data_IF_139885780567
#
_entry.id   IF_139885780567
#
_cell.length_a   1.000
_cell.length_b   1.000
_cell.length_c   1.000
_cell.angle_alpha   90.00
_cell.angle_beta   90.00
_cell.angle_gamma   90.00
#
_symmetry.space_group_name_H-M   'P 1'
#
loop_
_entity.id
_entity.type
_entity.pdbx_description
1 polymer ?
#
# COMPACT_ATOMS: atom_id res chain seq x y z
N UNK A 1 -42.03 -4.98 60.27
CA UNK A 1 -42.02 -6.50 60.08
C UNK A 1 -42.10 -6.89 58.26
N UNK A 2 -40.87 -8.12 58.33
CA UNK A 2 -40.10 -8.59 57.33
C UNK A 2 -39.71 -8.48 56.45
N UNK A 3 -38.13 -8.08 56.51
CA UNK A 3 -36.84 -8.61 55.90
C UNK A 3 -36.91 -9.51 55.23
N UNK A 4 -36.24 -9.38 54.09
CA UNK A 4 -35.83 -10.12 53.21
C UNK A 4 -34.11 -10.10 52.98
N UNK A 5 -33.22 -10.81 53.56
CA UNK A 5 -32.34 -10.98 53.80
C UNK A 5 -31.78 -11.92 52.89
N UNK A 6 -31.27 -12.02 51.49
CA UNK A 6 -31.10 -13.11 50.37
C UNK A 6 -29.17 -12.91 49.77
N UNK A 7 -28.64 -13.54 50.70
CA UNK A 7 -27.02 -13.68 50.41
C UNK A 7 -26.94 -14.09 48.92
N UNK A 8 -26.39 -13.34 47.76
CA UNK A 8 -26.33 -13.74 46.60
C UNK A 8 -24.20 -14.15 46.63
N UNK A 9 -23.96 -15.33 46.57
CA UNK A 9 -22.34 -15.97 47.02
C UNK A 9 -22.02 -14.94 45.46
N UNK A 10 -20.91 -14.34 46.01
CA UNK A 10 -19.37 -13.88 45.64
C UNK A 10 -19.00 -14.50 44.32
N UNK A 11 -18.81 -15.81 44.95
CA UNK A 11 -17.83 -16.73 43.63
C UNK A 11 -18.48 -16.67 42.69
N UNK A 12 -19.62 -16.44 41.80
CA UNK A 12 -20.28 -16.28 40.51
C UNK A 12 -20.28 -15.07 39.58
N UNK A 13 -19.72 -14.09 40.32
CA UNK A 13 -19.28 -12.82 39.32
C UNK A 13 -17.64 -12.75 39.25
N UNK A 14 -17.02 -13.28 40.18
CA UNK A 14 -15.60 -13.27 39.34
C UNK A 14 -15.13 -14.60 38.88
N UNK A 15 -16.09 -15.43 38.50
CA UNK A 15 -15.93 -16.67 37.22
C UNK A 15 -16.36 -15.52 36.18
N UNK A 16 -17.00 -15.11 35.52
CA UNK A 16 -17.54 -14.22 34.81
C UNK A 16 -16.83 -13.44 33.87
N UNK A 17 -16.22 -12.34 35.17
CA UNK A 17 -14.98 -11.60 34.78
C UNK A 17 -13.84 -11.94 34.43
N UNK A 18 -12.95 -13.33 34.96
CA UNK A 18 -12.22 -13.86 34.64
C UNK A 18 -11.75 -14.48 33.12
N UNK A 19 -13.06 -14.68 32.81
CA UNK A 19 -13.18 -15.37 31.07
C UNK A 19 -13.22 -14.45 30.35
N UNK A 20 -13.79 -13.29 30.54
CA UNK A 20 -13.82 -12.09 29.62
C UNK A 20 -12.48 -11.46 29.44
N UNK A 21 -11.69 -11.46 30.50
CA UNK A 21 -10.58 -11.24 30.35
C UNK A 21 -9.25 -11.96 29.68
N UNK A 22 -9.46 -13.19 29.72
CA UNK A 22 -8.85 -13.93 29.13
C UNK A 22 -8.47 -14.37 27.53
N UNK A 23 -9.72 -13.29 26.93
CA UNK A 23 -10.11 -13.70 25.48
C UNK A 23 -9.91 -12.17 25.13
N UNK A 24 -9.19 -11.30 25.71
CA UNK A 24 -9.13 -9.94 24.94
C UNK A 24 -7.78 -9.35 24.81
N UNK A 25 -6.61 -10.88 25.47
CA UNK A 25 -5.06 -10.13 25.34
C UNK A 25 -4.55 -11.56 24.44
N UNK A 26 -4.94 -12.25 23.42
CA UNK A 26 -4.52 -12.70 22.51
C UNK A 26 -3.82 -11.60 21.64
N UNK A 27 -2.71 -11.38 21.80
CA UNK A 27 -1.70 -10.58 21.13
C UNK A 27 -1.08 -11.30 19.83
N UNK A 28 -1.17 -11.55 19.27
CA UNK A 28 -0.80 -12.27 17.98
C UNK A 28 0.46 -11.93 18.27
N UNK A 29 1.29 -12.89 18.65
CA UNK A 29 2.29 -12.87 18.72
C UNK A 29 3.37 -13.26 17.49
N UNK A 30 3.54 -12.15 17.03
CA UNK A 30 4.57 -12.62 15.15
C UNK A 30 5.66 -13.05 15.84
N UNK A 31 6.06 -13.97 14.97
CA UNK A 31 7.06 -15.01 14.67
C UNK A 31 8.11 -14.13 13.56
N UNK A 32 9.30 -13.57 14.02
CA UNK A 32 10.11 -13.10 13.45
C UNK A 32 11.32 -14.27 13.50
N UNK A 33 11.33 -14.43 12.00
CA UNK A 33 12.53 -15.55 11.00
C UNK A 33 13.47 -14.78 10.42
N UNK A 34 14.29 -14.84 11.33
CA UNK A 34 15.83 -14.33 11.44
C UNK A 34 16.92 -15.17 10.38
N UNK A 35 17.13 -16.57 10.39
CA UNK A 35 18.13 -16.86 9.76
C UNK A 35 17.42 -17.97 8.98
N UNK A 36 18.22 -18.37 7.83
CA UNK A 36 18.12 -19.16 6.64
C UNK A 36 17.36 -20.63 7.41
N UNK A 37 17.93 -20.99 8.77
CA UNK A 37 17.79 -22.18 9.32
C UNK A 37 16.78 -22.50 9.70
N UNK A 38 15.91 -21.17 10.59
CA UNK A 38 14.30 -21.23 11.18
C UNK A 38 14.16 -21.08 9.77
N UNK A 39 13.82 -20.57 8.75
CA UNK A 39 12.82 -20.83 7.77
C UNK A 39 13.04 -21.96 7.25
N UNK A 40 13.63 -23.00 7.22
CA UNK A 40 14.05 -24.43 6.45
C UNK A 40 12.87 -24.91 7.83
N UNK A 41 13.25 -25.13 8.92
CA UNK A 41 12.44 -25.38 9.63
C UNK A 41 11.24 -25.46 10.20
N UNK A 42 10.79 -24.15 10.15
CA UNK A 42 8.89 -23.01 9.77
C UNK A 42 8.47 -23.83 8.64
N UNK A 43 9.25 -23.70 7.64
CA UNK A 43 8.61 -24.01 6.20
C UNK A 43 8.21 -25.69 6.29
N UNK A 44 9.06 -26.60 6.91
CA UNK A 44 8.86 -27.84 7.30
C UNK A 44 7.55 -28.09 7.79
N UNK A 45 7.70 -27.60 8.90
CA UNK A 45 6.66 -27.61 9.50
C UNK A 45 5.20 -27.19 9.06
N UNK A 46 5.23 -26.00 8.56
CA UNK A 46 3.93 -25.44 7.97
C UNK A 46 3.70 -26.05 6.69
N UNK A 47 4.56 -26.70 5.94
CA UNK A 47 4.17 -27.13 4.56
C UNK A 47 4.10 -28.49 4.64
N UNK A 48 4.75 -29.57 5.69
CA UNK A 48 4.21 -30.87 6.15
C UNK A 48 2.51 -31.05 6.89
N UNK A 49 2.07 -29.55 7.75
CA UNK A 49 0.88 -29.34 8.04
C UNK A 49 -0.48 -29.17 7.04
N UNK A 50 0.09 -28.82 5.92
CA UNK A 50 -1.04 -28.02 4.89
C UNK A 50 -1.84 -29.12 4.54
N UNK A 51 -3.35 -29.30 5.05
CA UNK A 51 -4.44 -30.25 4.68
C UNK A 51 -4.62 -30.17 3.40
N UNK A 52 -4.36 -29.40 2.05
CA UNK A 52 -4.84 -29.65 0.84
C UNK A 52 -3.63 -30.15 0.36
N UNK A 53 -2.14 -29.99 0.18
CA UNK A 53 -1.47 -30.26 -0.56
C UNK A 53 -0.72 -30.97 0.25
N UNK A 54 -0.42 -32.27 -0.45
CA UNK A 54 0.68 -33.49 0.45
C UNK A 54 1.91 -33.04 -0.16
N UNK A 55 2.75 -32.16 0.91
CA UNK A 55 4.21 -32.10 1.04
C UNK A 55 5.46 -33.35 1.51
N UNK A 56 6.26 -33.63 0.75
CA UNK A 56 6.99 -34.44 1.21
C UNK A 56 8.58 -33.72 0.54
N UNK A 57 9.34 -33.60 1.56
CA UNK A 57 10.80 -33.54 1.15
C UNK A 57 11.79 -34.65 1.10
N UNK A 58 12.24 -34.39 0.10
CA UNK A 58 12.79 -35.72 -0.66
C UNK A 58 14.27 -35.39 -0.53
N UNK A 59 14.43 -34.45 -0.61
CA UNK A 59 16.65 -33.98 0.11
C UNK A 59 16.42 -32.55 0.86
N UNK A 60 16.44 -32.23 1.97
CA UNK A 60 16.31 -31.37 2.98
C UNK A 60 18.09 -30.11 2.80
N UNK A 61 18.84 -30.45 2.21
CA UNK A 61 20.20 -30.30 1.83
C UNK A 61 20.75 -30.24 0.88
N UNK A 62 20.86 -29.93 -0.53
CA UNK A 62 21.84 -30.12 -1.40
C UNK A 62 22.95 -29.39 -1.11
N UNK A 63 24.01 -29.79 -1.68
CA UNK A 63 25.44 -29.23 -1.01
C UNK A 63 25.15 -28.51 -2.50
N UNK A 64 25.88 -27.17 -3.14
CA UNK A 64 25.30 -25.82 -3.93
C UNK A 64 25.67 -26.38 -5.39
N UNK A 65 26.04 -27.04 -5.45
CA UNK A 65 26.97 -27.69 -6.92
C UNK A 65 25.63 -27.60 -8.31
N UNK A 66 24.44 -27.25 -7.98
CA UNK A 66 23.28 -26.96 -8.75
C UNK A 66 22.73 -25.86 -8.44
N UNK A 67 22.95 -25.07 -7.54
CA UNK A 67 22.41 -23.68 -7.32
C UNK A 67 20.86 -24.34 -6.49
N UNK A 68 19.69 -25.23 -6.51
CA UNK A 68 19.28 -25.67 -5.43
C UNK A 68 19.48 -25.87 -4.23
N UNK A 69 18.48 -25.76 -2.82
CA UNK A 69 18.94 -25.62 -1.39
C UNK A 69 18.26 -27.13 -0.95
N UNK A 70 17.22 -27.29 -1.60
CA UNK A 70 16.56 -28.44 -1.71
C UNK A 70 15.59 -29.13 -2.25
N UNK A 71 14.92 -29.94 -2.03
CA UNK A 71 13.51 -30.67 -3.29
C UNK A 71 12.24 -31.12 -2.34
N UNK A 72 11.44 -30.89 -2.93
CA UNK A 72 10.30 -30.81 -1.98
C UNK A 72 9.34 -31.34 -3.52
N UNK A 73 8.47 -32.72 -3.01
CA UNK A 73 7.51 -33.33 -4.00
C UNK A 73 6.12 -32.67 -2.89
N UNK A 74 5.23 -32.22 -4.39
CA UNK A 74 3.70 -32.46 -3.70
C UNK A 74 3.23 -33.18 -4.82
N UNK A 75 2.31 -34.15 -4.32
CA UNK A 75 1.64 -34.88 -4.74
C UNK A 75 -0.30 -34.01 -4.72
N UNK A 76 -0.25 -34.22 -5.87
CA UNK A 76 -1.75 -33.88 -6.49
C UNK A 76 -2.82 -34.66 -7.18
N UNK A 77 -3.50 -34.84 -6.78
CA UNK A 77 -4.20 -36.23 -7.35
C UNK A 77 -3.89 -37.29 -7.44
N UNK A 78 -2.67 -37.95 -7.16
CA UNK A 78 -2.46 -39.44 -7.40
C UNK A 78 -0.63 -38.35 -8.30
N UNK A 79 -0.69 -37.51 -8.73
CA UNK A 79 0.14 -36.99 -9.66
C UNK A 79 1.41 -36.07 -8.43
N UNK A 80 2.48 -36.84 -8.81
CA UNK A 80 3.92 -36.53 -8.23
C UNK A 80 4.86 -35.41 -9.08
N UNK A 81 4.92 -34.20 -7.89
CA UNK A 81 5.72 -32.82 -8.82
C UNK A 81 6.91 -33.32 -7.71
N UNK A 82 8.37 -32.36 -8.50
CA UNK A 82 9.16 -31.78 -7.62
C UNK A 82 9.69 -30.77 -8.06
N UNK A 83 9.97 -30.06 -7.16
CA UNK A 83 10.17 -28.67 -6.85
C UNK A 83 11.72 -28.16 -6.48
N UNK A 84 12.60 -27.56 -6.87
CA UNK A 84 13.68 -27.12 -6.58
C UNK A 84 13.53 -26.00 -6.19
N UNK A 85 13.92 -26.24 -4.65
CA UNK A 85 13.59 -25.21 -3.60
C UNK A 85 14.32 -23.78 -3.38
N UNK A 86 14.04 -22.93 -3.43
CA UNK A 86 15.45 -21.67 -2.52
C UNK A 86 14.59 -20.99 -1.75
N UNK A 87 15.53 -20.96 -0.68
CA UNK A 87 15.04 -20.22 0.80
C UNK A 87 15.30 -18.75 0.74
N UNK A 88 15.05 -17.83 0.85
CA UNK A 88 15.27 -16.44 0.87
C UNK A 88 14.33 -15.49 2.12
N UNK A 89 15.30 -15.44 3.02
CA UNK A 89 14.59 -14.45 4.26
C UNK A 89 13.96 -13.27 3.55
N UNK A 90 14.26 -12.44 2.85
CA UNK A 90 13.64 -11.12 2.21
C UNK A 90 14.08 -10.95 0.51
N UNK A 91 13.23 -12.12 -0.11
CA UNK A 91 13.39 -12.37 -1.65
C UNK A 91 12.94 -10.82 -2.12
N UNK A 92 13.75 -10.89 -3.36
CA UNK A 92 13.90 -9.46 -4.37
C UNK A 92 13.24 -9.75 -5.35
N UNK A 93 12.82 -8.82 -5.65
CA UNK A 93 12.65 -9.05 -7.38
C UNK A 93 13.87 -9.69 -8.29
N UNK A 94 14.83 -8.83 -8.51
CA UNK A 94 15.92 -9.64 -8.97
C UNK A 94 16.34 -10.78 -9.03
N UNK A 95 16.09 -11.21 -7.46
CA UNK A 95 16.33 -12.97 -7.22
C UNK A 95 15.38 -13.95 -7.97
N UNK A 96 13.84 -13.22 -7.78
CA UNK A 96 12.58 -14.13 -8.97
C UNK A 96 13.34 -13.56 -10.01
N UNK A 97 14.14 -13.03 -11.05
CA UNK A 97 14.33 -13.14 -12.11
C UNK A 97 15.65 -13.74 -12.47
N UNK A 98 16.35 -14.06 -11.23
CA UNK A 98 17.53 -15.06 -11.40
C UNK A 98 16.92 -16.43 -11.37
N UNK A 99 16.39 -16.93 -10.53
CA UNK A 99 15.66 -18.30 -10.11
C UNK A 99 14.91 -18.42 -11.25
N UNK A 100 14.19 -17.98 -11.85
CA UNK A 100 13.35 -18.09 -13.27
C UNK A 100 14.26 -18.32 -14.64
N UNK A 101 15.37 -17.35 -14.73
CA UNK A 101 16.39 -17.72 -15.47
C UNK A 101 17.32 -19.08 -15.73
N UNK A 102 17.15 -19.44 -14.31
CA UNK A 102 18.08 -20.36 -14.34
C UNK A 102 17.79 -22.04 -14.91
N UNK A 103 17.06 -22.07 -15.72
CA UNK A 103 16.75 -23.09 -16.66
C UNK A 103 16.86 -24.50 -15.84
N UNK A 104 15.84 -25.44 -15.65
CA UNK A 104 16.20 -27.11 -15.45
C UNK A 104 15.08 -27.84 -15.91
N UNK A 105 15.71 -28.87 -15.37
CA UNK A 105 14.38 -30.04 -15.61
C UNK A 105 13.03 -30.24 -14.92
N UNK A 106 13.72 -29.15 -13.89
CA UNK A 106 12.15 -29.84 -12.74
C UNK A 106 11.57 -27.39 -12.21
N UNK A 107 10.18 -27.67 -12.17
CA UNK A 107 9.99 -26.35 -11.56
C UNK A 107 10.64 -26.18 -10.23
N UNK A 108 11.17 -24.35 -10.50
CA UNK A 108 11.56 -23.61 -9.20
C UNK A 108 10.71 -23.28 -8.25
N UNK A 109 11.05 -23.68 -7.06
CA UNK A 109 10.29 -23.34 -6.04
C UNK A 109 10.60 -21.55 -5.23
N UNK A 110 10.00 -20.55 -5.20
CA UNK A 110 10.72 -19.49 -3.69
C UNK A 110 10.11 -19.91 -2.33
N UNK A 111 10.28 -19.90 -1.20
CA UNK A 111 10.18 -19.82 -0.03
C UNK A 111 10.80 -19.22 0.71
N UNK A 112 9.90 -17.93 1.20
CA UNK A 112 10.16 -16.85 1.96
C UNK A 112 9.17 -16.87 3.59
N UNK A 113 9.62 -15.97 4.20
CA UNK A 113 8.57 -16.09 5.92
C UNK A 113 7.59 -15.15 5.48
N UNK A 114 7.44 -14.70 4.42
CA UNK A 114 6.28 -13.42 3.71
C UNK A 114 6.58 -13.35 2.76
N UNK A 115 5.49 -13.12 1.90
CA UNK A 115 5.32 -12.57 0.41
C UNK A 115 4.81 -11.51 -0.02
N UNK A 116 5.07 -10.52 -0.39
CA UNK A 116 4.27 -9.73 -0.85
C UNK A 116 3.28 -9.74 -2.15
N UNK A 117 2.03 -9.45 -2.39
CA UNK A 117 1.41 -9.28 -3.56
C UNK A 117 2.02 -9.02 -4.85
N UNK A 118 2.95 -8.07 -4.58
CA UNK A 118 3.83 -7.48 -5.81
C UNK A 118 4.85 -8.41 -6.22
N UNK A 119 5.50 -9.05 -5.44
CA UNK A 119 6.43 -10.12 -5.57
C UNK A 119 5.65 -11.59 -6.10
N UNK A 120 4.70 -11.76 -5.18
CA UNK A 120 3.89 -13.03 -5.83
C UNK A 120 3.43 -12.90 -7.45
N UNK A 121 2.89 -11.51 -7.91
CA UNK A 121 2.58 -11.15 -9.34
C UNK A 121 3.99 -11.75 -10.17
N UNK A 122 4.99 -10.57 -9.75
CA UNK A 122 6.35 -10.24 -10.09
C UNK A 122 6.82 -12.28 -10.56
N UNK A 123 6.70 -13.28 -9.91
CA UNK A 123 6.89 -14.75 -9.47
C UNK A 123 6.09 -15.23 -10.64
N UNK A 124 4.66 -14.67 -10.69
CA UNK A 124 3.71 -15.27 -11.97
C UNK A 124 4.14 -14.83 -13.26
N UNK A 125 4.64 -13.58 -13.83
CA UNK A 125 5.21 -13.13 -15.05
C UNK A 125 6.05 -13.75 -15.16
N UNK A 126 7.16 -14.42 -14.49
CA UNK A 126 8.07 -15.10 -14.59
C UNK A 126 8.16 -16.74 -14.68
N UNK A 127 6.91 -17.08 -14.10
CA UNK A 127 6.43 -18.45 -14.14
C UNK A 127 7.34 -19.10 -12.89
N UNK A 128 7.90 -18.22 -11.97
CA UNK A 128 8.47 -19.13 -10.82
C UNK A 128 7.37 -19.21 -9.94
N UNK A 129 7.58 -20.33 -9.24
CA UNK A 129 6.78 -20.94 -8.04
C UNK A 129 6.98 -20.11 -7.01
N UNK A 130 5.87 -19.96 -5.84
CA UNK A 130 6.35 -19.31 -5.07
C UNK A 130 5.52 -20.00 -3.29
N UNK A 131 5.98 -19.92 -2.53
CA UNK A 131 4.97 -19.81 -1.22
C UNK A 131 5.71 -19.29 0.06
N UNK A 132 4.88 -18.63 0.89
CA UNK A 132 5.25 -18.08 2.27
C UNK A 132 4.52 -18.98 3.13
N UNK A 133 5.31 -18.99 4.72
CA UNK A 133 4.75 -19.24 5.60
C UNK A 133 3.42 -18.96 6.43
N UNK A 134 2.97 -17.90 5.79
CA UNK A 134 1.15 -17.45 5.92
C UNK A 134 0.34 -17.95 5.10
N UNK A 135 0.89 -19.17 4.30
CA UNK A 135 -0.14 -19.85 3.31
C UNK A 135 -0.49 -19.03 1.80
N UNK A 136 0.39 -18.25 1.94
CA UNK A 136 0.22 -17.88 0.10
C UNK A 136 0.65 -18.82 -0.55
N UNK A 137 0.58 -19.26 -1.70
CA UNK A 137 1.01 -20.33 -2.28
C UNK A 137 0.66 -20.09 -4.16
N UNK A 138 1.47 -19.66 -4.61
CA UNK A 138 1.54 -19.54 -6.75
C UNK A 138 2.53 -20.94 -6.82
N UNK A 139 1.60 -21.85 -7.27
CA UNK A 139 2.54 -23.26 -7.79
C UNK A 139 2.21 -23.09 -9.62
N UNK A 140 3.33 -23.24 -10.14
CA UNK A 140 2.99 -23.38 -11.74
C UNK A 140 3.58 -24.62 -12.26
N UNK A 141 3.35 -25.63 -12.41
CA UNK A 141 3.98 -26.83 -12.88
C UNK A 141 3.02 -27.53 -14.13
N UNK A 142 3.45 -28.50 -14.95
CA UNK A 142 2.70 -29.19 -15.89
C UNK A 142 1.67 -30.01 -15.11
N UNK A 143 0.41 -29.72 -15.60
CA UNK A 143 -0.43 -30.13 -14.74
C UNK A 143 -1.20 -30.08 -13.57
N UNK A 144 -0.44 -28.95 -12.82
CA UNK A 144 -0.73 -28.09 -11.66
C UNK A 144 -0.45 -26.60 -11.56
N UNK A 145 -1.62 -25.53 -11.39
CA UNK A 145 -2.20 -24.50 -11.02
C UNK A 145 -2.65 -24.47 -9.56
N UNK A 146 -1.92 -23.91 -9.18
CA UNK A 146 -2.48 -23.21 -7.35
C UNK A 146 -2.35 -21.97 -7.66
N UNK A 147 -3.01 -21.23 -6.84
CA UNK A 147 -3.27 -19.93 -6.55
C UNK A 147 -3.99 -19.62 -4.94
N UNK A 148 -2.86 -19.92 -4.30
CA UNK A 148 -4.14 -19.32 -2.90
C UNK A 148 -3.44 -18.08 -2.17
N UNK A 149 -4.63 -17.40 -1.78
CA UNK A 149 -4.04 -16.12 -0.68
C UNK A 149 -4.39 -16.85 0.54
N UNK A 150 -3.48 -16.12 1.63
CA UNK A 150 -3.54 -16.32 3.07
C UNK A 150 -4.51 -15.92 3.51
N UNK A 151 -5.54 -16.86 4.59
CA UNK A 151 -7.06 -16.61 5.27
C UNK A 151 -6.34 -16.19 6.92
N UNK A 152 -6.66 -14.94 7.48
CA UNK A 152 -6.28 -14.47 8.78
C UNK A 152 -5.03 -13.59 8.47
N UNK A 153 -4.77 -14.00 10.36
CA UNK A 153 -3.65 -12.83 10.45
C UNK A 153 -2.45 -13.66 9.82
N UNK A 154 -1.59 -12.31 9.34
CA UNK A 154 -0.12 -12.85 8.83
C UNK A 154 0.47 -13.17 10.52
N UNK A 155 1.08 -14.80 10.76
CA UNK A 155 1.92 -14.94 11.65
C UNK A 155 3.16 -14.30 11.92
N UNK A 156 3.88 -15.07 10.67
CA UNK A 156 4.99 -14.25 10.27
C UNK A 156 5.60 -13.23 9.69
N UNK A 157 6.87 -12.64 9.93
CA UNK A 157 7.22 -11.10 9.49
C UNK A 157 8.51 -11.56 8.64
N UNK A 158 9.50 -10.92 7.97
CA UNK A 158 10.25 -10.89 7.17
C UNK A 158 11.14 -10.40 8.34
N UNK A 159 12.14 -10.67 8.48
CA UNK A 159 13.26 -10.20 9.67
C UNK A 159 13.65 -8.89 9.83
N UNK A 160 13.34 -7.97 8.94
CA UNK A 160 13.31 -5.99 8.56
C UNK A 160 12.26 -6.30 8.98
N UNK A 161 11.86 -5.10 9.38
CA UNK A 161 10.20 -4.16 9.58
C UNK A 161 10.68 -3.53 8.19
N UNK A 162 10.23 -3.97 6.84
CA UNK A 162 10.60 -2.89 6.09
C UNK A 162 9.79 -1.68 5.91
N UNK A 163 10.25 -0.45 5.81
CA UNK A 163 9.88 0.32 5.89
C UNK A 163 8.62 0.47 5.08
N UNK A 164 7.32 1.38 5.67
CA UNK A 164 6.22 1.65 5.21
C UNK A 164 6.68 2.93 4.55
N UNK A 165 6.59 2.45 3.18
CA UNK A 165 6.86 4.06 2.25
C UNK A 165 5.58 4.77 1.50
N UNK A 166 4.12 3.88 2.20
CA UNK A 166 3.03 4.57 2.00
C UNK A 166 2.65 5.36 3.14
N UNK A 167 3.18 5.50 4.61
CA UNK A 167 2.91 6.54 5.62
C UNK A 167 3.16 8.00 4.95
N UNK A 168 2.34 8.69 5.63
CA UNK A 168 2.46 10.20 5.40
C UNK A 168 3.67 10.96 4.67
N UNK A 169 4.95 10.54 5.58
CA UNK A 169 6.04 11.54 4.91
C UNK A 169 7.13 10.25 4.57
N UNK A 170 6.68 8.96 4.49
CA UNK A 170 7.59 8.25 3.43
C UNK A 170 6.91 8.66 2.30
N UNK A 171 5.80 8.72 2.06
CA UNK A 171 4.94 8.43 0.72
C UNK A 171 5.11 10.24 -0.10
N UNK A 172 5.72 11.19 0.36
CA UNK A 172 6.45 12.02 -0.19
C UNK A 172 7.48 11.32 -1.54
N UNK A 173 8.01 10.24 -1.20
CA UNK A 173 8.99 9.41 -2.45
C UNK A 173 7.97 9.08 -3.44
N UNK A 174 7.08 8.11 -2.98
CA UNK A 174 6.43 7.47 -4.17
C UNK A 174 5.62 8.75 -4.66
N UNK A 175 5.28 9.56 -3.89
CA UNK A 175 4.59 11.02 -5.21
C UNK A 175 5.25 11.29 -5.57
N UNK A 176 6.49 11.73 -5.16
CA UNK A 176 7.76 12.28 -6.22
C UNK A 176 7.86 11.67 -7.38
N UNK A 177 8.24 10.26 -7.21
CA UNK A 177 8.31 8.99 -8.42
C UNK A 177 6.80 9.11 -9.19
N UNK A 178 6.10 8.98 -8.78
CA UNK A 178 4.62 8.92 -9.94
C UNK A 178 4.39 10.39 -10.27
N UNK A 179 5.47 11.25 -9.53
CA UNK A 179 4.17 12.62 -10.70
C UNK A 179 5.31 12.89 -11.72
N UNK A 180 6.23 12.04 -11.85
CA UNK A 180 7.65 12.15 -12.75
C UNK A 180 7.77 11.17 -13.25
N UNK A 181 6.83 9.92 -13.56
CA UNK A 181 7.30 8.31 -14.12
C UNK A 181 8.56 7.97 -14.64
N UNK A 182 8.82 9.13 -15.55
CA UNK A 182 9.77 8.92 -16.84
C UNK A 182 11.14 9.63 -16.52
N UNK A 183 10.97 9.59 -15.62
CA UNK A 183 12.24 10.76 -14.95
C UNK A 183 13.03 9.25 -14.45
N UNK A 184 14.69 9.83 -14.66
CA UNK A 184 15.61 8.65 -13.91
C UNK A 184 15.83 10.06 -12.69
N UNK A 185 16.26 9.52 -11.42
CA UNK A 185 16.49 10.06 -9.88
C UNK A 185 17.74 9.40 -9.80
N UNK A 186 18.74 10.52 -8.88
CA UNK A 186 19.57 10.13 -7.94
C UNK A 186 18.90 9.72 -6.53
N UNK A 187 19.32 9.51 -5.32
CA UNK A 187 18.77 9.43 -4.29
C UNK A 187 19.22 10.71 -3.63
N UNK A 188 20.27 11.64 -3.84
CA UNK A 188 20.31 13.16 -3.89
C UNK A 188 18.72 13.67 -4.38
N UNK A 189 18.65 14.25 -4.77
CA UNK A 189 17.91 14.74 -5.84
C UNK A 189 16.62 14.53 -5.47
N UNK A 190 16.44 13.41 -5.09
CA UNK A 190 14.49 12.73 -4.40
C UNK A 190 15.20 13.40 -2.93
N UNK A 191 15.84 13.33 -2.40
CA UNK A 191 16.49 13.99 -1.08
C UNK A 191 15.86 15.59 -0.97
N UNK A 192 16.45 16.08 -2.22
CA UNK A 192 15.70 17.62 -1.99
C UNK A 192 14.27 17.48 -2.49
N UNK A 193 14.25 17.10 -3.38
CA UNK A 193 12.73 17.22 -3.71
C UNK A 193 11.47 16.89 -2.72
N UNK A 194 11.72 15.63 -1.83
CA UNK A 194 11.28 15.14 -1.03
C UNK A 194 11.17 16.18 0.51
N UNK A 195 12.21 16.62 0.62
CA UNK A 195 12.64 16.88 1.86
C UNK A 195 12.87 15.89 3.04
N UNK A 196 13.22 14.83 2.63
CA UNK A 196 13.81 13.41 3.65
C UNK A 196 15.32 13.43 3.60
N UNK A 197 15.42 13.01 4.48
CA UNK A 197 17.07 13.00 4.92
C UNK A 197 17.47 11.67 3.74
N UNK A 198 18.72 11.50 3.25
CA UNK A 198 19.60 10.80 2.26
C UNK A 198 19.50 8.98 3.12
N UNK A 199 19.70 8.86 4.25
CA UNK A 199 19.16 7.47 5.16
C UNK A 199 17.73 7.25 5.03
N UNK A 200 16.84 7.72 4.83
CA UNK A 200 15.40 7.70 4.74
C UNK A 200 15.13 7.76 3.49
N UNK A 201 15.81 8.19 2.10
CA UNK A 201 15.34 7.66 1.00
C UNK A 201 16.36 6.58 0.87
N UNK A 202 17.18 6.39 1.41
CA UNK A 202 18.13 4.93 0.80
C UNK A 202 17.65 3.56 1.38
N UNK A 203 16.61 4.13 2.54
CA UNK A 203 16.14 2.85 3.22
C UNK A 203 14.82 3.08 1.85
N UNK A 204 14.29 3.69 1.74
CA UNK A 204 12.70 3.42 1.11
C UNK A 204 12.74 2.75 -0.37
N UNK A 205 14.16 3.76 -0.58
CA UNK A 205 14.87 3.56 -2.63
C UNK A 205 14.54 1.79 -2.49
N UNK A 206 15.62 1.41 -1.58
CA UNK A 206 16.17 -0.11 -1.49
C UNK A 206 14.83 -1.01 -1.11
N UNK A 207 13.90 -0.47 -0.59
CA UNK A 207 12.64 -1.30 -0.14
C UNK A 207 11.61 -1.37 -1.56
N UNK A 208 11.47 -0.48 -2.21
CA UNK A 208 10.94 -0.02 -3.65
C UNK A 208 11.86 -1.02 -4.95
N UNK A 209 12.70 -1.20 -4.74
CA UNK A 209 13.95 -1.79 -5.52
C UNK A 209 13.62 -3.45 -4.75
N UNK A 210 13.56 -3.78 -3.98
CA UNK A 210 13.05 -5.06 -3.60
C UNK A 210 12.02 -5.78 -3.83
N UNK A 211 10.67 -4.75 -3.96
CA UNK A 211 9.59 -5.46 -4.13
C UNK A 211 9.65 -4.95 -6.32
N UNK A 212 10.54 -4.95 -6.64
CA UNK A 212 10.37 -4.24 -8.45
C UNK A 212 9.73 -3.12 -8.24
N UNK A 213 9.36 -2.09 -7.86
CA UNK A 213 8.84 -0.80 -8.05
C UNK A 213 9.74 -0.03 -8.90
N UNK A 214 10.82 0.21 -8.50
CA UNK A 214 12.28 0.83 -8.75
C UNK A 214 13.17 0.27 -9.98
N UNK A 215 14.01 0.66 -10.50
CA UNK A 215 14.94 -0.56 -11.11
C UNK A 215 15.93 1.18 -10.64
N UNK A 216 17.14 0.35 -9.91
CA UNK A 216 18.21 0.77 -9.90
C UNK A 216 19.67 0.31 -11.36
N UNK A 217 19.69 1.89 -11.50
CA UNK A 217 21.11 1.15 -12.38
C UNK A 217 22.46 2.68 -12.71
N UNK A 218 23.34 2.27 -12.57
CA UNK A 218 24.55 3.34 -12.16
C UNK A 218 24.50 4.80 -11.01
N UNK A 219 23.87 4.38 -9.98
CA UNK A 219 23.16 5.35 -9.16
C UNK A 219 21.99 5.68 -9.59
N UNK A 220 21.75 5.52 -10.59
CA UNK A 220 20.33 6.73 -11.08
C UNK A 220 19.38 5.17 -10.73
N UNK A 221 18.02 6.01 -10.56
CA UNK A 221 16.68 5.15 -10.49
C UNK A 221 15.39 5.47 -11.35
N UNK A 222 14.92 4.42 -11.94
CA UNK A 222 13.72 4.52 -12.63
C UNK A 222 12.44 3.80 -12.12
N UNK A 223 11.13 4.30 -12.22
CA UNK A 223 9.83 3.59 -11.84
C UNK A 223 10.17 2.43 -12.90
N UNK A 224 9.83 1.33 -12.92
CA UNK A 224 10.23 0.26 -13.50
C UNK A 224 8.55 -0.67 -13.39
N UNK A 225 7.41 -0.21 -12.23
CA UNK A 225 6.19 -1.03 -12.26
C UNK A 225 5.41 0.44 -11.82
N UNK A 226 4.89 1.02 -12.73
CA UNK A 226 4.21 2.48 -12.25
C UNK A 226 2.70 1.97 -11.83
N UNK A 227 2.34 1.50 -12.58
CA UNK A 227 1.04 1.08 -12.15
C UNK A 227 0.48 0.11 -10.57
N UNK A 228 1.67 -0.93 -10.89
CA UNK A 228 1.68 -1.50 -9.11
C UNK A 228 2.05 -0.97 -8.50
N UNK A 229 2.92 0.37 -8.48
CA UNK A 229 3.27 1.26 -7.29
C UNK A 229 2.12 1.53 -6.74
N UNK A 230 1.01 2.51 -7.93
CA UNK A 230 0.26 2.92 -7.64
C UNK A 230 -1.07 2.32 -7.07
N UNK A 231 -1.31 1.24 -6.97
CA UNK A 231 -1.93 0.36 -6.74
C UNK A 231 -1.91 -0.14 -5.65
N UNK A 232 -0.55 -0.74 -5.12
CA UNK A 232 0.27 -1.24 -3.63
C UNK A 232 -0.31 0.11 -2.46
N UNK A 233 -0.14 1.05 -3.23
CA UNK A 233 -0.46 2.74 -2.88
C UNK A 233 -1.63 2.67 -1.96
N UNK A 234 -2.77 2.69 -3.15
CA UNK A 234 -3.92 2.75 -3.29
C UNK A 234 -4.78 2.02 -1.69
N UNK A 235 -3.96 0.73 -2.21
CA UNK A 235 -4.72 -0.42 -1.20
C UNK A 235 -4.69 -0.07 0.17
N UNK A 236 -3.43 0.61 0.50
CA UNK A 236 -2.83 0.76 1.68
C UNK A 236 -3.36 2.61 2.54
N UNK A 237 -3.82 3.35 1.39
CA UNK A 237 -4.52 4.22 1.54
C UNK A 237 -5.68 4.49 2.34
N UNK A 238 -5.33 5.51 3.37
CA UNK A 238 -7.02 5.70 4.50
C UNK A 238 -6.78 7.26 4.70
N UNK A 239 -7.49 7.84 3.46
CA UNK A 239 -7.91 9.30 3.66
C UNK A 239 -8.39 9.16 5.04
N UNK A 240 -9.47 9.04 6.04
CA UNK A 240 -9.46 9.53 7.45
C UNK A 240 -8.44 9.13 8.25
N UNK A 241 -6.94 8.68 7.92
CA UNK A 241 -6.06 8.42 8.64
C UNK A 241 -4.80 9.98 8.30
N UNK A 242 -5.18 10.56 7.72
CA UNK A 242 -3.92 11.13 6.51
C UNK A 242 -4.38 12.61 6.95
N UNK A 243 -5.61 12.97 6.89
CA UNK A 243 -6.61 14.06 6.64
C UNK A 243 -7.00 14.50 7.44
N UNK A 244 -7.73 15.50 7.89
CA UNK A 244 -8.99 16.67 8.65
C UNK A 244 -9.61 17.01 7.92
N UNK A 245 -11.16 16.95 7.81
CA UNK A 245 -11.67 17.23 6.83
C UNK A 245 -12.57 18.56 7.59
N UNK A 246 -12.91 19.66 7.08
CA UNK A 246 -14.13 20.81 7.39
C UNK A 246 -14.67 20.53 6.01
N UNK A 247 -16.66 21.36 6.34
CA UNK A 247 -16.64 20.85 5.26
C UNK A 247 -17.46 22.29 5.68
N UNK A 248 -17.60 23.38 4.34
CA UNK A 248 -18.52 24.64 4.35
C UNK A 248 -19.67 24.14 3.15
N UNK A 249 -20.52 24.66 3.80
CA UNK A 249 -21.83 25.11 2.50
C UNK A 249 -21.54 26.92 2.45
N UNK A 250 -21.54 26.75 1.16
CA UNK A 250 -21.59 28.38 0.23
C UNK A 250 -23.04 28.37 -0.78
N UNK A 251 -22.96 29.50 -1.12
CA UNK A 251 -24.72 30.13 -1.55
C UNK A 251 -24.57 29.90 -3.03
N UNK A 252 -23.21 29.88 -3.42
CA UNK A 252 -22.92 29.71 -5.20
C UNK A 252 -23.07 28.04 -5.40
N UNK A 253 -23.46 27.71 -6.34
CA UNK A 253 -23.57 26.41 -6.70
C UNK A 253 -22.67 25.85 -8.11
N UNK A 254 -22.21 26.60 -8.48
CA UNK A 254 -21.15 26.35 -9.40
C UNK A 254 -19.67 26.03 -9.01
N UNK A 255 -19.28 25.09 -8.83
CA UNK A 255 -17.97 24.46 -8.50
C UNK A 255 -16.94 25.58 -8.58
N UNK A 256 -16.72 26.27 -10.40
CA UNK A 256 -15.47 27.29 -10.29
C UNK A 256 -15.66 28.79 -9.88
N UNK A 257 -16.75 28.69 -9.72
CA UNK A 257 -17.11 30.06 -8.83
C UNK A 257 -16.19 29.79 -7.50
N UNK A 258 -16.97 28.68 -6.89
CA UNK A 258 -16.55 28.16 -5.51
C UNK A 258 -15.06 28.63 -5.28
N UNK A 259 -14.55 27.43 -6.36
CA UNK A 259 -12.51 27.25 -6.23
C UNK A 259 -12.34 28.71 -6.71
N UNK A 260 -12.64 29.95 -7.75
CA UNK A 260 -12.11 31.30 -7.69
C UNK A 260 -12.73 31.79 -6.53
N UNK A 261 -13.14 32.30 -5.58
CA UNK A 261 -13.74 32.65 -4.56
C UNK A 261 -12.44 32.22 -3.40
N UNK A 262 -12.02 30.58 -3.06
CA UNK A 262 -11.62 30.17 -2.08
C UNK A 262 -9.90 30.74 -3.10
N UNK A 263 -9.58 30.72 -3.87
CA UNK A 263 -8.05 31.43 -4.12
C UNK A 263 -8.26 33.08 -3.68
N UNK A 264 -9.11 33.65 -4.25
CA UNK A 264 -9.27 35.00 -3.88
C UNK A 264 -9.03 35.53 -2.23
N UNK A 265 -10.09 34.53 -1.81
CA UNK A 265 -10.24 34.84 0.02
C UNK A 265 -9.54 34.45 1.05
N UNK A 266 -8.31 33.69 0.35
CA UNK A 266 -7.45 33.01 1.20
C UNK A 266 -6.10 34.02 0.95
N UNK A 267 -5.16 34.26 2.32
CA UNK A 267 -3.78 35.30 2.11
C UNK A 267 -2.99 34.39 1.27
N UNK A 268 -2.51 35.47 0.79
CA UNK A 268 -1.72 35.33 -0.39
C UNK A 268 -0.22 34.21 -0.37
N UNK A 269 -0.13 34.42 0.51
CA UNK A 269 0.99 33.01 0.95
C UNK A 269 -0.05 31.34 1.44
N UNK A 270 -1.03 31.65 1.66
CA UNK A 270 -1.92 30.59 1.57
C UNK A 270 -2.55 29.63 0.16
N UNK A 271 -2.04 29.35 -0.63
CA UNK A 271 -2.42 28.95 -2.06
C UNK A 271 -2.89 27.44 -2.03
N UNK A 272 -4.31 27.59 -2.13
CA UNK A 272 -4.95 26.08 -1.85
C UNK A 272 -4.56 25.07 -2.80
N UNK A 273 -4.32 23.81 -2.46
CA UNK A 273 -4.18 22.82 -3.26
C UNK A 273 -4.87 22.18 -3.87
N UNK A 274 -5.92 22.07 -5.07
CA UNK A 274 -7.31 21.30 -5.30
C UNK A 274 -7.21 19.83 -5.42
N UNK A 275 -8.12 19.25 -4.94
CA UNK A 275 -7.80 17.80 -4.99
C UNK A 275 -9.79 16.91 -5.42
N UNK A 276 -9.51 15.51 -5.65
CA UNK A 276 -11.20 14.81 -6.16
C UNK A 276 -11.60 15.47 -7.21
N UNK A 277 -12.52 15.25 -7.41
CA UNK A 277 -13.72 15.95 -8.28
C UNK A 277 -13.16 17.00 -9.05
N UNK A 278 -13.15 17.98 -8.60
CA UNK A 278 -12.80 19.03 -9.03
C UNK A 278 -11.73 19.68 -9.57
N UNK A 279 -10.87 18.95 -9.09
CA UNK A 279 -9.14 18.67 -9.78
C UNK A 279 -8.85 17.52 -11.05
N UNK A 280 -9.96 16.61 -10.54
CA UNK A 280 -9.95 15.60 -11.83
C UNK A 280 -10.51 16.15 -13.23
N UNK A 281 -11.55 16.77 -13.04
CA UNK A 281 -12.70 17.03 -14.02
C UNK A 281 -11.81 18.11 -14.61
N UNK A 282 -10.79 19.12 -13.85
CA UNK A 282 -9.90 20.03 -14.65
C UNK A 282 -8.87 19.64 -15.50
N UNK A 283 -8.13 18.13 -14.84
CA UNK A 283 -6.85 17.53 -15.62
C UNK A 283 -7.66 16.61 -17.07
N UNK A 284 -8.95 15.92 -16.69
CA UNK A 284 -9.48 15.07 -17.61
C UNK A 284 -11.34 15.04 -17.33
N UNK A 285 -12.24 15.41 -17.83
CA UNK A 285 -13.50 15.41 -17.61
C UNK A 285 -14.43 14.27 -18.17
N UNK A 286 -14.54 13.76 -16.65
CA UNK A 286 -15.53 12.42 -17.03
C UNK A 286 -16.80 12.48 -15.84
N UNK A 287 -16.73 13.20 -15.09
CA UNK A 287 -18.28 13.24 -14.05
C UNK A 287 -18.57 14.17 -13.67
N UNK A 288 -19.60 15.43 -13.55
CA UNK A 288 -19.45 16.28 -13.03
C UNK A 288 -19.27 16.68 -11.77
N UNK A 289 -18.39 17.46 -11.73
CA UNK A 289 -17.83 17.93 -9.60
C UNK A 289 -19.19 18.11 -8.58
N UNK A 290 -19.64 17.46 -7.75
CA UNK A 290 -20.55 17.51 -6.63
C UNK A 290 -19.77 18.78 -5.74
N UNK A 291 -18.52 18.80 -5.94
CA UNK A 291 -18.32 19.74 -4.69
C UNK A 291 -16.28 20.21 -5.07
N UNK A 292 -15.97 21.24 -3.97
CA UNK A 292 -14.96 21.37 -4.06
C UNK A 292 -13.89 20.88 -3.20
N UNK A 293 -12.51 20.43 -3.35
CA UNK A 293 -12.14 20.19 -2.54
C UNK A 293 -10.98 20.48 -2.58
N UNK A 294 -10.02 21.60 -1.29
CA UNK A 294 -8.60 21.87 -1.31
C UNK A 294 -7.37 21.33 -0.56
N UNK A 295 -6.58 21.14 -0.22
CA UNK A 295 -5.44 21.09 0.61
C UNK A 295 -5.34 22.31 1.05
N UNK A 296 -5.32 22.54 2.64
CA UNK A 296 -4.83 23.67 2.80
C UNK A 296 -3.76 23.57 4.02
N UNK A 297 -2.96 24.70 4.10
CA UNK A 297 -1.92 24.32 5.45
C UNK A 297 -2.54 24.36 6.74
N UNK A 298 -3.47 25.02 6.92
CA UNK A 298 -4.25 25.74 8.24
C UNK A 298 -5.52 25.82 7.57
N UNK A 299 -6.31 25.59 8.08
CA UNK A 299 -7.88 25.91 8.00
C UNK A 299 -7.83 27.60 8.56
N UNK A 300 -8.93 28.29 7.34
CA UNK A 300 -9.01 29.76 7.67
C UNK A 300 -9.65 30.27 8.80
N UNK A 301 -9.70 31.14 9.53
CA UNK A 301 -10.83 31.52 10.38
C UNK A 301 -11.83 32.19 10.30
N UNK A 302 -12.19 33.16 11.06
CA UNK A 302 -13.97 33.84 10.85
C UNK A 302 -13.61 34.60 10.11
N UNK A 303 -12.59 35.57 9.79
CA UNK A 303 -12.65 36.67 8.66
C UNK A 303 -12.60 36.23 7.45
N UNK A 304 -11.86 35.27 6.92
CA UNK A 304 -11.94 34.50 5.48
C UNK A 304 -13.43 33.78 5.29
N UNK A 305 -13.50 33.13 6.58
CA UNK A 305 -14.92 32.38 6.13
C UNK A 305 -16.31 33.28 6.11
N UNK A 306 -15.87 34.68 6.66
CA UNK A 306 -16.53 35.65 6.30
C UNK A 306 -17.24 36.24 5.21
N UNK A 307 -15.70 36.85 4.57
CA UNK A 307 -15.59 36.61 3.21
C UNK A 307 -15.85 35.72 1.90
N UNK A 308 -15.76 34.81 1.91
CA UNK A 308 -15.82 33.55 1.45
C UNK A 308 -17.81 33.71 1.53
N UNK A 309 -18.12 34.07 2.61
CA UNK A 309 -19.56 33.94 2.78
C UNK A 309 -20.19 32.03 2.94
N UNK A 310 -18.92 31.74 3.72
CA UNK A 310 -18.98 30.26 4.14
C UNK A 310 -19.00 29.98 5.26
N UNK A 311 -20.30 28.74 5.55
CA UNK A 311 -21.01 28.05 6.99
C UNK A 311 -20.10 26.87 7.14
N UNK A 312 -19.65 26.84 7.74
CA UNK A 312 -19.03 25.31 8.83
C UNK A 312 -20.30 24.64 8.64
N UNK A 313 -20.54 23.46 8.51
CA UNK A 313 -21.28 22.70 8.43
C UNK A 313 -21.20 20.91 8.77
N UNK A 314 -22.00 20.28 9.16
CA UNK A 314 -21.55 18.73 9.71
C UNK A 314 -21.41 17.89 8.68
N UNK A 315 -22.22 18.80 7.68
CA UNK A 315 -22.21 17.50 6.83
C UNK A 315 -23.00 18.40 5.47
N UNK A 316 -22.74 18.04 4.23
CA UNK A 316 -23.21 17.99 2.57
C UNK A 316 -23.03 19.44 2.95
N UNK A 317 -21.59 20.06 2.75
CA UNK A 317 -20.90 20.66 2.43
C UNK A 317 -20.59 21.21 0.82
N UNK A 318 -20.54 21.79 0.44
CA UNK A 318 -20.34 22.27 -1.34
C UNK A 318 -18.54 22.58 -1.69
N UNK A 319 -17.51 23.35 -0.68
CA UNK A 319 -16.44 23.09 0.02
C UNK A 319 -15.86 22.01 0.95
N UNK A 320 -14.90 21.64 0.41
CA UNK A 320 -14.35 20.69 1.98
C UNK A 320 -12.93 21.24 1.42
N UNK A 321 -12.16 22.05 2.69
CA UNK A 321 -10.81 22.15 3.58
C UNK A 321 -11.01 21.02 3.96
N UNK A 322 -9.09 20.50 3.17
CA UNK A 322 -8.79 19.29 3.60
C UNK A 322 -7.23 19.44 4.21
N UNK A 323 -6.85 19.42 5.80
CA UNK A 323 -5.37 19.42 6.15
C UNK A 323 -4.87 18.29 6.03
N UNK A 324 -3.84 17.99 5.78
CA UNK A 324 -3.27 17.08 5.16
C UNK A 324 -2.46 16.97 6.87
N UNK A 325 -1.67 15.30 7.01
CA UNK A 325 -1.00 15.40 8.28
C UNK A 325 0.13 15.45 8.22
N UNK A 326 0.79 15.45 6.67
CA UNK A 326 2.26 15.73 6.07
C UNK A 326 1.72 16.52 4.86
N UNK A 327 3.04 17.43 4.72
CA UNK A 327 3.02 18.89 4.05
C UNK A 327 3.57 18.41 2.97
N UNK A 328 3.43 16.86 2.34
CA UNK A 328 4.09 16.43 1.35
C UNK A 328 2.97 16.78 0.01
N UNK A 329 1.72 16.71 0.15
CA UNK A 329 1.04 17.28 -1.11
C UNK A 329 0.96 18.37 -1.61
N UNK A 330 1.66 19.06 -0.91
CA UNK A 330 1.84 20.59 -1.18
C UNK A 330 3.36 21.01 -2.14
N UNK A 331 4.15 19.31 -2.09
CA UNK A 331 5.50 19.31 -2.69
C UNK A 331 5.09 19.06 -4.11
N UNK A 332 4.72 18.08 -4.61
CA UNK A 332 4.12 17.77 -6.15
C UNK A 332 2.55 18.19 -6.38
N UNK A 333 2.42 19.81 -6.75
CA UNK A 333 1.59 20.41 -7.43
C UNK A 333 1.84 20.19 -8.77
N UNK A 334 0.73 20.85 -9.68
CA UNK A 334 0.41 21.10 -10.93
C UNK A 334 -0.85 22.10 -10.70
N UNK A 335 -0.03 23.04 -12.29
CA UNK A 335 -0.81 24.32 -12.40
C UNK A 335 -2.24 23.65 -13.89
N UNK A 336 -3.12 24.14 -13.66
CA UNK A 336 -4.09 24.31 -15.10
C UNK A 336 -4.94 25.21 -15.06
N UNK A 337 -4.56 26.61 -16.00
CA UNK A 337 -5.24 27.19 -15.44
C UNK A 337 -4.77 28.51 -14.62
N UNK A 338 -5.58 29.07 -13.74
CA UNK A 338 -5.21 29.87 -12.61
C UNK A 338 -5.08 28.69 -10.97
N UNK A 339 -5.73 27.61 -11.36
CA UNK A 339 -5.83 26.53 -10.18
C UNK A 339 -4.46 25.91 -9.86
N UNK A 340 -4.08 25.72 -8.70
CA UNK A 340 -2.77 24.90 -8.23
C UNK A 340 -3.20 23.69 -7.57
N UNK A 341 -3.15 22.40 -8.21
CA UNK A 341 -3.98 21.15 -8.35
C UNK A 341 -2.75 19.99 -7.54
N UNK A 342 -3.26 19.06 -6.79
CA UNK A 342 -2.71 18.12 -6.30
C UNK A 342 -2.06 17.05 -7.40
N UNK A 343 -1.14 16.48 -7.86
CA UNK A 343 -0.15 15.66 -8.59
C UNK A 343 -1.53 14.45 -9.10
N UNK A 344 -1.56 13.90 -10.35
CA UNK A 344 -2.71 13.00 -10.45
C UNK A 344 -2.85 11.87 -9.43
N UNK A 345 -1.58 11.09 -9.08
CA UNK A 345 -1.52 9.72 -8.19
C UNK A 345 -1.92 10.42 -6.98
N UNK A 346 -2.10 11.56 -6.41
CA UNK A 346 -2.80 12.05 -5.34
C UNK A 346 -4.30 11.88 -5.58
N UNK A 347 -4.90 12.98 -6.20
CA UNK A 347 -6.19 13.09 -6.72
C UNK A 347 -6.57 11.51 -7.13
N UNK A 348 -6.11 10.56 -7.94
CA UNK A 348 -6.52 9.72 -7.84
C UNK A 348 -6.34 8.90 -6.31
N UNK A 349 -6.09 8.60 -5.53
CA UNK A 349 -6.22 8.28 -4.46
C UNK A 349 -6.95 8.64 -3.56
N UNK A 350 -7.73 10.23 -3.93
CA UNK A 350 -8.44 10.97 -2.95
C UNK A 350 -9.79 10.76 -3.23
N UNK A 351 -9.62 10.11 -4.26
CA UNK A 351 -11.23 9.69 -5.45
C UNK A 351 -11.76 8.75 -4.98
N UNK A 352 -10.11 7.01 -5.14
CA UNK A 352 -11.08 6.15 -5.16
C UNK A 352 -11.42 5.16 -3.73
N UNK A 353 -12.16 6.27 -2.52
CA UNK A 353 -13.22 5.66 -1.94
C UNK A 353 -14.23 7.03 -1.26
N UNK A 354 -14.11 7.86 -2.37
CA UNK A 354 -14.95 8.70 -1.96
C UNK A 354 -16.43 8.31 -2.80
N UNK A 355 -17.45 8.76 -2.06
CA UNK A 355 -19.14 8.66 -2.97
C UNK A 355 -18.72 9.60 -4.45
N UNK A 356 -20.16 9.76 -4.72
CA UNK A 356 -20.31 10.49 -5.73
C UNK A 356 -19.88 9.97 -7.43
N UNK A 357 -19.51 8.53 -7.40
CA UNK A 357 -18.79 8.63 -8.76
C UNK A 357 -17.56 8.69 -8.46
N UNK A 358 -16.70 8.80 -7.32
CA UNK A 358 -15.44 9.39 -7.10
C UNK A 358 -14.43 8.55 -7.68
N UNK A 359 -14.82 6.53 -7.08
CA UNK A 359 -13.92 6.31 -8.08
C UNK A 359 -13.85 5.53 -9.35
N UNK A 360 -14.94 5.50 -10.05
CA UNK A 360 -15.26 5.81 -11.89
C UNK A 360 -14.40 6.91 -12.61
N UNK A 361 -14.62 8.37 -11.67
CA UNK A 361 -13.58 9.45 -12.21
C UNK A 361 -12.57 9.74 -11.75
N UNK A 362 -12.05 8.36 -10.63
CA UNK A 362 -10.19 8.03 -10.42
C UNK A 362 -10.30 6.72 -11.25
N UNK A 363 -10.74 6.06 -11.86
CA UNK A 363 -10.71 5.40 -12.82
C UNK A 363 -10.15 6.04 -14.27
N UNK A 364 -10.83 6.93 -14.69
CA UNK A 364 -11.02 7.72 -16.12
C UNK A 364 -9.69 8.38 -15.77
N UNK A 365 -9.19 9.31 -15.21
CA UNK A 365 -8.07 9.69 -15.01
C UNK A 365 -6.73 8.78 -15.17
N UNK A 366 -6.89 7.91 -14.12
CA UNK A 366 -5.93 6.94 -14.62
C UNK A 366 -5.80 6.40 -15.48
N UNK A 367 -6.83 6.35 -16.38
CA UNK A 367 -6.45 5.89 -18.15
C UNK A 367 -6.53 6.47 -18.80
N UNK A 368 -6.31 7.90 -19.07
CA UNK A 368 -5.89 9.09 -19.44
C UNK A 368 -4.67 8.95 -20.07
N UNK A 369 -4.42 9.33 -21.13
CA UNK A 369 -2.82 9.10 -21.56
C UNK A 369 -2.09 10.18 -20.98
N UNK A 370 -2.14 11.07 -20.34
CA UNK A 370 -2.05 12.15 -19.58
C UNK A 370 -1.48 12.29 -18.59
N UNK A 371 -2.13 11.09 -17.71
CA UNK A 371 -2.01 10.58 -16.39
C UNK A 371 -0.28 10.46 -16.05
N UNK A 372 0.23 11.38 -14.82
CA UNK A 372 1.26 11.74 -14.08
C UNK A 372 2.35 12.51 -15.23
N UNK A 373 1.42 13.33 -16.57
CA UNK A 373 1.93 14.25 -17.22
C UNK A 373 1.99 15.53 -16.35
N UNK A 374 3.39 16.11 -16.15
CA UNK A 374 3.56 17.49 -15.65
C UNK A 374 3.31 18.12 -17.08
N UNK A 375 2.01 19.02 -17.55
CA UNK A 375 2.19 20.12 -17.98
C UNK A 375 3.52 20.85 -18.28
N UNK A 376 4.60 21.20 -18.87
CA UNK A 376 4.74 22.30 -19.02
C UNK A 376 4.52 23.74 -19.05
#
# INVERSE_FOLDING_TARGET
>A
MAGWNGDFPLEFVLKSTIVLLSNTFALSKHIAIRTEAQLRQAAKETLEADALLRWRWKRFELKRERGAEALLEVNVDGRRLVFEVEFKLTPSAREVERLAERGGTRPGLLIAPSLSEVLVQHCRERGLSCVDLNGRQWLRAEGLLVDRKPTGDRRYRPPLLAPDVFQPKSSRLVRALLSQPDRTWTQGELGERTGLSLGMVSRLVRHLANEGFVAQENRRLRVSRREALLDAWAERDAWAKRTTVRQYSLLDSDVETIARKLVRGLPADATPVFTQWFAANLRHPYTTPPLVSAYVALFPGEPVERELRARLVADGGTLWLVAPKDDGVFRETQRVGDFTLACDAQIYLDLQRAGWRGPEQAKALREWSGFGSVNA
#
